data_IF_294301263317
#
_entry.id   IF_294301263317
#
_cell.length_a   1.000
_cell.length_b   1.000
_cell.length_c   1.000
_cell.angle_alpha   90.00
_cell.angle_beta   90.00
_cell.angle_gamma   90.00
#
_symmetry.space_group_name_H-M   'P 1'
#
loop_
_entity.id
_entity.type
_entity.pdbx_description
1 polymer ?
#
# COMPACT_ATOMS: atom_id res chain seq x y z
N UNK A 1 16.16 -7.63 0.83
CA UNK A 1 15.80 -6.94 -0.93
C UNK A 1 15.05 -5.58 -0.41
N UNK A 2 15.24 -4.05 -1.41
CA UNK A 2 15.07 -3.05 -0.85
C UNK A 2 13.29 -2.28 -1.53
N UNK A 3 13.18 -1.84 -0.64
CA UNK A 3 11.81 -1.74 -0.93
C UNK A 3 11.63 -0.43 -1.99
N UNK A 4 11.18 -0.20 -2.91
CA UNK A 4 11.18 0.62 -4.34
C UNK A 4 10.33 1.38 -4.80
N UNK A 5 10.21 2.34 -5.44
CA UNK A 5 8.87 2.77 -5.65
C UNK A 5 9.56 3.47 -6.97
N UNK A 6 9.20 3.31 -8.40
CA UNK A 6 9.92 3.72 -9.73
C UNK A 6 8.44 3.93 -10.63
N UNK A 7 8.22 5.56 -10.63
CA UNK A 7 7.56 6.09 -11.72
C UNK A 7 8.18 6.07 -13.18
N UNK A 8 6.98 5.55 -14.40
CA UNK A 8 7.32 5.52 -15.48
C UNK A 8 6.74 6.32 -16.46
N UNK A 9 6.75 6.96 -17.57
CA UNK A 9 5.83 7.58 -18.52
C UNK A 9 6.04 7.24 -20.21
N UNK A 10 5.44 6.12 -20.67
CA UNK A 10 5.37 5.96 -22.31
C UNK A 10 4.83 7.20 -22.59
N UNK A 11 5.64 8.35 -23.48
CA UNK A 11 5.76 9.22 -23.80
C UNK A 11 4.69 9.28 -25.01
N UNK A 12 4.79 8.44 -26.02
CA UNK A 12 4.28 8.59 -27.13
C UNK A 12 2.99 7.87 -27.15
N UNK A 13 2.17 7.59 -25.69
CA UNK A 13 1.03 7.02 -25.50
C UNK A 13 0.67 8.01 -24.51
N UNK A 14 0.96 8.90 -23.83
CA UNK A 14 0.84 9.90 -22.37
C UNK A 14 0.05 8.52 -21.66
N UNK A 15 0.98 7.56 -21.02
CA UNK A 15 0.32 6.57 -20.32
C UNK A 15 1.70 6.61 -19.16
N UNK A 16 1.06 6.95 -18.26
CA UNK A 16 1.98 6.94 -16.79
C UNK A 16 1.93 5.82 -15.71
N UNK A 17 2.43 5.31 -15.32
CA UNK A 17 2.45 4.17 -14.69
C UNK A 17 3.74 4.05 -13.67
N UNK A 18 3.66 3.14 -12.97
CA UNK A 18 4.36 2.76 -11.13
C UNK A 18 4.88 1.58 -10.82
N UNK A 19 6.14 1.05 -10.57
CA UNK A 19 6.01 -0.15 -10.18
C UNK A 19 6.53 -0.03 -8.92
N UNK A 20 6.26 -0.71 -7.98
CA UNK A 20 6.49 -0.84 -6.17
C UNK A 20 6.93 -2.28 -5.93
N UNK A 21 7.79 -2.62 -4.53
CA UNK A 21 8.29 -3.43 -3.85
C UNK A 21 8.41 -2.37 -2.50
N UNK A 22 7.67 -3.75 -1.51
CA UNK A 22 7.40 -3.40 -0.74
C UNK A 22 8.16 -4.15 0.44
N UNK A 23 8.42 -5.56 -0.23
CA UNK A 23 9.07 -6.28 0.92
C UNK A 23 9.54 -6.24 2.29
N UNK A 24 10.47 -5.41 2.58
CA UNK A 24 10.63 -5.51 3.75
C UNK A 24 9.57 -4.69 4.64
N UNK A 25 8.82 -3.50 4.17
CA UNK A 25 7.94 -2.89 4.81
C UNK A 25 6.80 -3.39 4.93
N UNK A 26 6.33 -4.40 4.20
CA UNK A 26 5.40 -5.19 3.97
C UNK A 26 5.49 -6.22 5.64
N UNK A 27 7.13 -7.12 5.30
CA UNK A 27 7.55 -8.26 6.52
C UNK A 27 7.07 -7.29 7.67
N UNK A 28 7.70 -6.30 7.97
CA UNK A 28 7.39 -5.44 9.41
C UNK A 28 5.92 -4.96 9.70
N UNK A 29 5.11 -5.03 8.73
CA UNK A 29 4.14 -4.35 9.55
C UNK A 29 3.12 -5.61 9.34
N UNK A 30 3.44 -6.85 9.37
CA UNK A 30 2.76 -8.39 9.73
C UNK A 30 3.41 -8.95 10.48
N UNK A 31 4.38 -8.77 11.05
CA UNK A 31 5.52 -9.46 12.21
C UNK A 31 4.53 -9.76 13.45
N UNK A 32 4.75 -10.82 13.76
CA UNK A 32 3.89 -10.80 14.86
C UNK A 32 2.80 -10.54 15.57
N UNK A 33 1.68 -10.40 14.28
CA UNK A 33 0.33 -10.30 14.34
C UNK A 33 -0.51 -11.73 13.92
N UNK A 34 0.03 -13.00 14.05
CA UNK A 34 -1.16 -14.30 13.38
C UNK A 34 -2.01 -13.96 12.45
N UNK A 35 -1.32 -13.37 11.97
CA UNK A 35 -2.48 -13.33 10.41
C UNK A 35 -2.79 -14.34 9.34
N UNK A 36 -3.54 -15.07 9.57
CA UNK A 36 -3.95 -15.64 8.20
C UNK A 36 -2.93 -15.71 6.98
N UNK A 37 -3.30 -16.69 6.02
CA UNK A 37 -2.47 -16.32 4.67
C UNK A 37 -3.38 -15.04 3.82
N UNK A 38 -4.64 -15.64 3.76
CA UNK A 38 -5.68 -14.94 3.25
C UNK A 38 -5.60 -13.23 3.50
N UNK A 39 -5.72 -12.70 5.14
CA UNK A 39 -5.49 -12.02 5.84
C UNK A 39 -4.02 -10.89 5.13
N UNK A 40 -2.98 -11.62 5.14
CA UNK A 40 -1.58 -11.31 4.61
C UNK A 40 -1.69 -11.29 3.53
N UNK A 41 -2.40 -11.75 2.40
CA UNK A 41 -2.16 -11.33 0.84
C UNK A 41 -3.18 -10.23 0.96
N UNK A 42 -4.67 -10.00 1.17
CA UNK A 42 -5.44 -8.64 1.59
C UNK A 42 -4.90 -7.54 1.89
N UNK A 43 -3.98 -7.56 2.87
CA UNK A 43 -3.47 -6.80 3.65
C UNK A 43 -2.37 -5.86 2.87
N UNK A 44 -1.61 -7.12 1.93
CA UNK A 44 -0.54 -6.76 1.01
C UNK A 44 -0.82 -5.71 -0.19
N UNK A 45 -1.94 -5.96 -0.39
CA UNK A 45 -2.73 -5.69 -1.92
C UNK A 45 -3.55 -4.41 -1.50
N UNK A 46 -4.10 -4.07 -0.14
CA UNK A 46 -3.94 -3.04 0.01
C UNK A 46 -3.16 -1.63 0.54
N UNK A 47 -2.38 -2.34 0.94
CA UNK A 47 -0.98 -1.92 1.23
C UNK A 47 -0.22 -0.95 0.28
N UNK A 48 -0.13 -1.68 -0.90
CA UNK A 48 0.22 -1.51 -2.27
C UNK A 48 -0.20 -0.54 -3.47
N UNK A 49 -1.61 -1.03 -3.21
CA UNK A 49 -2.77 0.21 -3.67
C UNK A 49 -2.83 1.61 -3.49
N UNK A 50 -2.57 1.75 -1.38
CA UNK A 50 -2.16 2.82 -0.63
C UNK A 50 -1.22 3.74 -1.24
N UNK A 51 -0.33 2.76 -1.47
CA UNK A 51 0.99 3.54 -1.52
C UNK A 51 0.96 4.32 -3.06
N UNK A 52 0.32 3.25 -3.97
CA UNK A 52 0.54 3.78 -5.36
C UNK A 52 -0.65 5.61 -5.54
N UNK A 53 -1.47 5.32 -4.43
CA UNK A 53 -2.85 6.61 -4.51
C UNK A 53 -2.02 7.48 -4.29
N UNK A 54 -1.06 7.21 -2.94
CA UNK A 54 -0.47 8.26 -2.26
C UNK A 54 0.63 8.76 -2.87
N UNK A 55 1.69 7.94 -3.92
CA UNK A 55 2.93 8.73 -4.54
C UNK A 55 1.77 9.71 -5.59
N UNK A 56 0.41 9.66 -5.97
CA UNK A 56 0.16 10.45 -6.92
C UNK A 56 -0.44 11.70 -5.89
N UNK A 57 -0.46 12.20 -4.59
CA UNK A 57 -0.76 13.53 -3.76
C UNK A 57 0.31 14.58 -4.11
N UNK A 58 -0.25 15.65 -4.54
CA UNK A 58 0.17 16.97 -4.65
C UNK A 58 0.62 17.69 -3.09
N UNK A 59 -0.17 17.57 -2.27
CA UNK A 59 -0.29 18.22 -0.84
C UNK A 59 0.07 17.27 -0.05
N UNK A 60 0.28 18.05 0.79
CA UNK A 60 0.92 17.48 2.30
C UNK A 60 -0.40 17.09 3.23
N UNK A 61 -0.48 15.79 3.52
CA UNK A 61 -1.78 15.14 3.87
C UNK A 61 -1.28 13.26 4.24
N UNK A 62 -2.59 12.88 4.13
CA UNK A 62 -2.43 11.43 4.76
C UNK A 62 -3.14 10.76 3.63
N UNK A 63 -3.47 9.69 2.91
CA UNK A 63 -4.37 8.44 2.57
C UNK A 63 -5.21 7.41 3.28
N UNK A 64 -6.03 7.43 3.59
CA UNK A 64 -6.41 6.26 4.25
C UNK A 64 -7.09 5.06 3.31
N UNK A 65 -6.74 4.24 3.14
CA UNK A 65 -7.46 3.00 2.71
C UNK A 65 -8.30 1.92 3.76
N UNK A 66 -9.49 1.94 3.69
CA UNK A 66 -10.17 1.13 4.75
C UNK A 66 -11.46 0.00 4.08
N UNK A 67 -11.61 -1.01 4.30
CA UNK A 67 -11.92 -2.17 3.91
C UNK A 67 -13.40 -2.70 5.45
N UNK A 68 -13.93 -2.76 4.57
CA UNK A 68 -15.04 -2.78 6.36
C UNK A 68 -15.84 -4.41 5.36
N UNK A 69 -16.36 -5.62 6.43
CA UNK A 69 -16.69 -6.41 6.17
C UNK A 69 -17.78 -7.34 7.29
N UNK A 70 -18.54 -7.79 6.79
CA UNK A 70 -19.38 -8.74 7.77
C UNK A 70 -18.77 -10.01 8.24
N UNK A 71 -17.48 -10.13 7.92
CA UNK A 71 -16.93 -11.57 8.07
C UNK A 71 -15.85 -11.66 8.77
N UNK A 72 -14.89 -12.98 8.52
CA UNK A 72 -13.91 -13.35 9.75
C UNK A 72 -12.99 -12.26 10.43
N UNK A 73 -12.84 -10.92 9.13
CA UNK A 73 -12.45 -9.83 9.64
C UNK A 73 -13.02 -8.80 9.31
N UNK A 74 -13.69 -7.75 9.93
CA UNK A 74 -14.60 -6.73 10.30
C UNK A 74 -14.34 -5.51 9.80
N UNK A 75 -12.31 -5.43 9.77
CA UNK A 75 -11.60 -3.84 9.31
C UNK A 75 -10.75 -4.49 8.72
N UNK A 76 -10.15 -3.84 7.63
CA UNK A 76 -8.81 -3.54 7.88
C UNK A 76 -8.63 -2.09 6.89
N UNK A 77 -7.74 -2.02 7.60
CA UNK A 77 -6.81 -0.25 7.40
C UNK A 77 -5.72 0.04 7.03
N UNK A 78 -5.07 0.60 5.90
CA UNK A 78 -3.98 1.11 5.80
C UNK A 78 -4.19 2.32 5.54
N UNK A 79 -2.70 2.99 6.21
CA UNK A 79 -3.10 4.70 5.88
C UNK A 79 -1.05 5.02 5.54
N UNK A 80 -0.92 5.75 4.34
CA UNK A 80 0.01 6.15 4.07
C UNK A 80 0.22 8.04 3.78
N UNK A 81 0.98 8.29 4.23
CA UNK A 81 1.34 9.38 4.65
C UNK A 81 1.72 10.13 3.30
N UNK A 82 1.94 11.56 2.72
CA UNK A 82 2.51 12.04 1.68
C UNK A 82 4.39 12.38 2.08
N UNK A 83 4.95 11.71 2.96
CA UNK A 83 6.43 11.30 3.18
C UNK A 83 6.43 9.77 2.69
N UNK A 84 5.70 9.42 2.33
CA UNK A 84 5.83 8.03 2.34
C UNK A 84 6.10 6.83 3.42
N UNK A 85 5.64 7.15 4.56
CA UNK A 85 5.50 6.50 5.92
C UNK A 85 3.88 5.55 5.51
N UNK A 86 3.77 4.30 5.89
CA UNK A 86 2.95 3.66 5.66
C UNK A 86 2.47 2.76 7.27
N UNK A 87 1.51 2.89 7.87
CA UNK A 87 0.95 1.88 8.69
C UNK A 87 -0.10 1.21 8.52
N UNK A 88 -0.48 0.40 9.19
CA UNK A 88 -2.23 -0.58 9.46
C UNK A 88 -1.99 -1.75 10.51
#
# INVERSE_FOLDING_TARGET
MMNIIRRFLFKDLDIRGQHLSINHTWQAMINDRGYSKQVRQLFGELSALAIMLANGMKHKGKLTMQYQGNGVMSLLLVEVTHDRKIRG
#
